data_IF_258614687556
#
_entry.id   IF_258614687556
#
_cell.length_a   1.000
_cell.length_b   1.000
_cell.length_c   1.000
_cell.angle_alpha   90.00
_cell.angle_beta   90.00
_cell.angle_gamma   90.00
#
_symmetry.space_group_name_H-M   'P 1'
#
loop_
_entity.id
_entity.type
_entity.pdbx_description
1 polymer ?
#
# COMPACT_ATOMS: atom_id res chain seq x y z
N UNK A 1 5.36 8.91 1.85
CA UNK A 1 5.00 9.15 3.25
C UNK A 1 4.40 8.39 4.23
N UNK A 2 4.76 8.38 5.73
CA UNK A 2 4.23 7.24 6.25
C UNK A 2 3.19 6.43 6.24
N UNK A 3 3.32 5.44 5.92
CA UNK A 3 2.24 4.02 5.80
C UNK A 3 1.61 4.43 4.54
N UNK A 4 2.21 4.99 3.45
CA UNK A 4 1.37 4.93 2.42
C UNK A 4 2.70 4.83 1.11
N UNK A 5 1.95 4.78 0.25
CA UNK A 5 2.86 5.20 -1.33
C UNK A 5 2.11 6.72 -1.92
N UNK A 6 3.58 7.06 -2.16
CA UNK A 6 3.54 8.38 -3.26
C UNK A 6 1.47 8.42 -4.14
N UNK A 7 1.03 9.46 -3.92
CA UNK A 7 0.23 9.87 -5.48
C UNK A 7 1.45 9.95 -6.42
N UNK A 8 1.46 8.86 -7.27
CA UNK A 8 2.87 8.91 -8.28
C UNK A 8 2.07 9.62 -9.87
N UNK A 9 1.75 10.84 -9.66
CA UNK A 9 1.30 11.44 -11.13
C UNK A 9 1.62 10.89 -12.13
N UNK A 10 3.02 10.56 -12.35
CA UNK A 10 3.74 10.03 -13.54
C UNK A 10 3.54 8.47 -13.55
N UNK A 11 3.14 7.81 -12.48
CA UNK A 11 2.56 5.95 -12.75
C UNK A 11 1.80 5.68 -13.98
N UNK A 12 2.30 5.35 -14.98
CA UNK A 12 1.52 4.96 -15.77
C UNK A 12 0.78 3.31 -16.04
N UNK A 13 1.32 3.12 -14.67
CA UNK A 13 0.36 1.18 -14.32
C UNK A 13 0.85 0.85 -12.92
N UNK A 14 -0.10 0.10 -12.40
CA UNK A 14 0.22 -0.63 -10.99
C UNK A 14 1.61 -1.27 -11.10
N UNK A 15 2.03 -2.11 -12.15
CA UNK A 15 3.38 -2.50 -12.31
C UNK A 15 4.23 -1.53 -12.09
N UNK A 16 4.24 0.10 -12.36
CA UNK A 16 5.19 1.02 -11.88
C UNK A 16 5.43 1.31 -10.54
N UNK A 17 4.17 0.77 -9.76
CA UNK A 17 4.21 1.65 -8.52
C UNK A 17 4.67 0.23 -7.75
N UNK A 18 4.16 -1.37 -8.43
CA UNK A 18 4.98 -2.28 -7.78
C UNK A 18 6.35 -2.20 -7.50
N UNK A 19 7.15 -1.81 -8.73
CA UNK A 19 8.71 -2.38 -9.02
C UNK A 19 9.37 -1.44 -7.84
N UNK A 20 8.55 0.25 -7.62
CA UNK A 20 8.69 1.17 -7.44
C UNK A 20 9.32 0.74 -5.71
N UNK A 21 8.09 0.35 -5.29
CA UNK A 21 7.81 -0.19 -3.67
C UNK A 21 8.15 -1.28 -3.02
N UNK A 22 8.55 -2.12 -4.08
CA UNK A 22 9.20 -3.51 -3.83
C UNK A 22 10.68 -3.62 -4.37
N UNK A 23 10.98 -3.15 -5.58
CA UNK A 23 12.41 -3.60 -5.46
C UNK A 23 13.27 -2.30 -5.77
N UNK A 24 12.67 -1.35 -5.60
CA UNK A 24 13.46 0.32 -5.48
C UNK A 24 13.82 0.38 -3.87
N UNK A 25 12.65 0.26 -3.45
CA UNK A 25 12.61 0.71 -1.89
C UNK A 25 12.95 -0.06 -1.13
N UNK A 26 12.44 -1.20 -1.51
CA UNK A 26 14.17 -2.55 -1.00
C UNK A 26 15.02 -2.78 -0.68
N UNK A 27 15.83 -2.06 -1.58
CA UNK A 27 17.32 -1.98 -1.24
C UNK A 27 17.98 -0.82 -0.28
N UNK A 28 16.71 -0.05 0.33
CA UNK A 28 17.20 0.96 1.14
C UNK A 28 18.06 0.03 2.81
N UNK A 29 18.77 0.60 3.46
CA UNK A 29 19.35 0.32 4.27
C UNK A 29 18.24 -0.38 5.53
N UNK A 30 18.33 -1.08 6.20
CA UNK A 30 17.34 -1.31 7.41
C UNK A 30 17.13 -0.06 8.44
N UNK A 31 18.68 0.89 8.61
CA UNK A 31 18.75 1.92 9.61
C UNK A 31 18.47 2.80 8.52
N UNK A 32 17.98 3.22 7.35
CA UNK A 32 17.67 4.31 7.11
C UNK A 32 16.46 5.16 7.73
N UNK A 33 16.33 6.58 7.65
CA UNK A 33 15.81 7.54 7.90
C UNK A 33 14.88 7.87 6.73
N UNK A 34 13.51 7.56 7.18
CA UNK A 34 12.76 8.06 6.13
C UNK A 34 12.13 9.50 6.54
N UNK A 35 12.20 10.79 5.53
CA UNK A 35 11.47 11.88 6.08
C UNK A 35 10.12 11.95 4.77
N UNK A 36 8.72 11.90 5.03
CA UNK A 36 7.94 11.84 3.95
C UNK A 36 7.74 13.68 4.01
N UNK A 37 7.30 13.53 2.34
CA UNK A 37 7.31 15.23 2.35
C UNK A 37 6.32 15.63 2.61
N UNK A 38 4.97 14.67 3.02
CA UNK A 38 3.46 15.00 3.74
C UNK A 38 3.40 14.63 4.50
N UNK A 39 2.60 15.33 5.69
CA UNK A 39 2.18 14.52 7.39
C UNK A 39 0.67 14.41 6.95
N UNK A 40 0.60 12.87 6.03
CA UNK A 40 -0.87 11.71 5.99
C UNK A 40 -0.71 10.55 7.27
N UNK A 41 0.14 10.69 8.35
CA UNK A 41 0.67 9.49 8.84
C UNK A 41 -0.77 9.01 9.75
N UNK A 42 -2.00 10.14 9.78
CA UNK A 42 -3.02 9.55 10.21
C UNK A 42 -4.14 8.76 9.56
N UNK A 43 -4.47 9.34 8.50
CA UNK A 43 -4.99 8.70 7.45
C UNK A 43 -4.50 7.61 6.55
N UNK A 44 -3.32 7.53 6.44
CA UNK A 44 -2.61 6.49 5.84
C UNK A 44 -2.63 5.04 7.33
N UNK A 45 -2.80 5.33 8.46
CA UNK A 45 -2.39 4.10 9.09
C UNK A 45 -3.98 4.15 9.47
N UNK A 46 -5.01 4.90 9.56
CA UNK A 46 -6.14 4.28 9.58
C UNK A 46 -7.06 3.66 9.03
N UNK A 47 -6.45 3.70 7.38
CA UNK A 47 -6.57 3.23 6.56
C UNK A 47 -6.06 1.71 6.15
N UNK A 48 -4.59 2.08 6.55
CA UNK A 48 -3.75 0.67 6.76
C UNK A 48 -4.42 -0.78 7.99
N UNK A 49 -5.08 -0.07 9.06
CA UNK A 49 -5.73 -0.47 10.41
C UNK A 49 -6.91 -1.60 9.82
N UNK A 50 -7.43 -1.13 8.63
CA UNK A 50 -8.94 -1.89 7.91
C UNK A 50 -8.04 -2.63 7.22
N UNK A 51 -7.34 -2.85 6.72
CA UNK A 51 -6.76 -3.83 6.02
C UNK A 51 -5.50 -5.01 6.79
N UNK A 52 -5.20 -4.74 7.71
CA UNK A 52 -4.53 -5.75 8.76
C UNK A 52 -5.45 -5.25 10.13
N UNK A 53 -6.05 -5.48 10.62
CA UNK A 53 -6.86 -5.25 11.69
C UNK A 53 -6.45 -5.97 12.92
N UNK A 54 -5.40 -7.01 12.91
CA UNK A 54 -4.67 -7.73 13.94
C UNK A 54 -2.97 -7.22 13.64
N UNK A 55 -2.69 -6.10 12.95
CA UNK A 55 -1.47 -5.96 12.91
C UNK A 55 -0.99 -4.91 13.96
N UNK A 56 -0.79 -5.36 15.40
CA UNK A 56 -0.24 -4.24 16.44
C UNK A 56 0.37 -3.37 16.33
N UNK A 57 1.74 -3.41 15.25
CA UNK A 57 2.80 -2.45 14.59
C UNK A 57 1.76 -0.98 13.64
N UNK A 58 0.58 -1.50 13.05
CA UNK A 58 -0.50 -0.34 12.56
C UNK A 58 -1.03 0.52 13.82
N UNK A 59 -1.63 0.04 15.06
CA UNK A 59 -2.14 0.26 16.01
C UNK A 59 -1.26 1.02 16.81
N UNK A 60 -0.18 0.47 17.16
CA UNK A 60 0.91 1.38 18.08
C UNK A 60 1.18 2.85 17.14
N UNK A 61 1.56 2.65 15.82
CA UNK A 61 1.69 4.24 15.84
C UNK A 61 0.88 5.16 15.15
N UNK A 62 -0.32 4.08 14.61
CA UNK A 62 -1.42 5.01 15.01
C UNK A 62 -2.01 5.81 16.22
N UNK A 63 -1.73 5.38 16.94
CA UNK A 63 -1.87 5.57 18.43
C UNK A 63 -1.08 7.08 18.90
N UNK A 64 0.85 6.46 18.42
CA UNK A 64 1.64 7.85 18.15
C UNK A 64 1.54 8.72 17.26
N UNK A 65 1.48 8.55 16.35
CA UNK A 65 0.62 9.73 15.18
C UNK A 65 -0.52 10.49 15.34
N UNK A 66 -1.39 9.84 16.54
CA UNK A 66 -2.41 10.97 17.16
C UNK A 66 -1.87 11.66 18.26
N UNK A 67 -0.83 10.91 19.45
CA UNK A 67 -0.40 11.85 20.41
C UNK A 67 0.35 12.70 19.65
N UNK A 68 1.11 12.64 19.20
CA UNK A 68 2.04 13.57 17.96
C UNK A 68 1.19 15.21 17.55
N UNK A 69 -0.04 14.59 17.05
CA UNK A 69 -0.96 15.55 16.59
C UNK A 69 -1.32 16.39 17.65
N UNK A 70 -1.89 15.62 18.93
CA UNK A 70 -2.31 16.46 19.95
C UNK A 70 -1.24 17.67 20.64
N UNK A 71 -0.23 16.88 20.44
CA UNK A 71 1.38 17.74 20.69
C UNK A 71 1.77 18.45 20.32
N UNK A 72 1.47 18.88 18.88
CA UNK A 72 2.10 19.46 17.64
C UNK A 72 3.06 19.24 17.53
N UNK A 73 3.70 17.87 17.72
CA UNK A 73 5.19 17.87 17.07
C UNK A 73 5.13 16.87 15.87
N UNK A 74 6.46 16.58 15.22
CA UNK A 74 6.33 16.30 14.16
C UNK A 74 6.35 14.20 14.21
N UNK A 75 5.74 13.23 13.76
CA UNK A 75 6.08 12.30 13.63
C UNK A 75 7.55 11.77 13.36
N UNK A 76 7.91 12.47 11.94
CA UNK A 76 8.83 12.29 11.38
C UNK A 76 10.28 12.22 12.11
N UNK A 77 11.55 11.46 11.82
CA UNK A 77 11.58 10.72 11.19
C UNK A 77 11.39 9.34 11.20
N UNK A 78 11.10 8.90 10.29
CA UNK A 78 10.56 7.06 10.79
C UNK A 78 11.36 6.01 10.03
N UNK A 79 11.53 5.02 10.77
CA UNK A 79 12.61 3.67 9.92
C UNK A 79 12.35 3.29 9.09
N UNK A 80 13.30 2.45 7.97
CA UNK A 80 12.70 1.81 7.05
C UNK A 80 12.10 0.69 7.84
N UNK A 81 12.68 0.10 8.60
CA UNK A 81 12.69 -1.19 9.56
C UNK A 81 10.70 -1.10 10.01
N UNK A 82 10.43 0.29 10.13
CA UNK A 82 9.05 0.61 11.51
C UNK A 82 8.34 0.53 9.89
N UNK A 83 8.71 0.87 8.35
CA UNK A 83 7.31 1.15 7.74
C UNK A 83 7.18 -0.18 6.89
N UNK A 84 8.22 -1.07 6.91
CA UNK A 84 7.93 -2.39 6.70
C UNK A 84 7.11 -3.07 7.92
N UNK A 85 7.10 -2.53 9.01
CA UNK A 85 5.87 -3.41 9.63
C UNK A 85 4.30 -2.87 9.72
N UNK A 86 4.28 -1.90 9.54
CA UNK A 86 2.93 -1.37 9.22
C UNK A 86 2.61 -0.40 7.72
N UNK A 87 3.26 -0.40 6.77
CA UNK A 87 2.78 0.44 5.32
C UNK A 87 2.87 -1.04 4.47
N UNK A 88 0.94 -0.81 4.47
CA UNK A 88 0.44 -2.25 3.62
C UNK A 88 1.26 -1.84 1.82
N UNK A 89 1.75 -0.97 1.54
CA UNK A 89 2.75 -0.63 0.04
C UNK A 89 4.02 -1.44 0.22
N UNK A 90 4.54 -1.51 1.46
CA UNK A 90 5.83 -2.24 1.42
C UNK A 90 6.02 -3.92 1.68
N UNK A 91 4.61 -4.45 1.93
CA UNK A 91 4.39 -5.53 2.47
C UNK A 91 3.32 -6.37 1.14
N UNK A 92 3.56 -6.51 0.04
CA UNK A 92 2.60 -6.49 -0.95
C UNK A 92 4.05 -8.07 -1.45
N UNK A 93 5.10 -8.24 -1.48
CA UNK A 93 5.82 -8.95 -1.94
C UNK A 93 5.71 -10.35 -1.09
N UNK A 94 6.18 -11.50 -1.91
CA UNK A 94 5.95 -12.96 -1.98
C UNK A 94 6.83 -13.31 -0.58
N UNK A 95 7.76 -12.60 -0.49
CA UNK A 95 8.83 -12.23 1.15
C UNK A 95 8.39 -11.95 2.13
N UNK A 96 7.41 -10.89 2.41
CA UNK A 96 7.32 -10.38 3.43
C UNK A 96 5.34 -9.65 3.47
N UNK A 97 4.81 -10.75 2.63
CA UNK A 97 3.38 -10.65 2.68
C UNK A 97 2.67 -11.17 3.70
N UNK A 98 1.76 -10.56 4.02
CA UNK A 98 1.02 -11.15 5.30
C UNK A 98 -0.55 -11.57 4.55
N UNK A 99 -0.82 -12.96 5.17
CA UNK A 99 -1.76 -13.38 4.51
C UNK A 99 -3.09 -12.96 4.92
N UNK A 100 -3.79 -11.61 6.43
CA UNK A 100 -4.26 -11.37 6.81
C UNK A 100 -4.62 -9.68 5.32
N UNK A 101 -3.53 -9.02 4.95
CA UNK A 101 -3.30 -8.17 4.22
C UNK A 101 -3.66 -8.44 2.87
N UNK A 102 -3.61 -9.84 2.63
CA UNK A 102 -3.47 -10.15 0.95
C UNK A 102 -4.66 -10.85 0.93
N UNK A 103 -5.31 -11.80 2.04
CA UNK A 103 -6.95 -12.00 1.69
C UNK A 103 -8.01 -11.30 1.65
N UNK A 104 -7.74 -10.20 2.69
CA UNK A 104 -8.18 -8.71 2.75
C UNK A 104 -8.61 -7.74 1.63
N UNK A 105 -7.32 -7.51 0.82
CA UNK A 105 -7.31 -6.73 -0.29
C UNK A 105 -8.03 -7.36 -1.36
N UNK A 106 -7.75 -8.61 -1.65
CA UNK A 106 -8.49 -9.51 -2.36
C UNK A 106 -10.13 -9.11 -2.19
N UNK A 107 -10.20 -9.99 -1.10
CA UNK A 107 -12.05 -10.18 -0.76
C UNK A 107 -12.74 -8.47 -0.89
N UNK A 108 -12.10 -7.52 -0.39
CA UNK A 108 -12.49 -6.42 -0.62
C UNK A 108 -12.44 -5.63 -1.56
N UNK A 109 -11.34 -5.97 -2.81
CA UNK A 109 -11.45 -5.57 -4.20
C UNK A 109 -12.33 -6.31 -5.27
N UNK A 110 -12.66 -7.70 -4.27
CA UNK A 110 -14.09 -8.57 -5.36
C UNK A 110 -15.24 -7.64 -4.70
N UNK A 111 -15.77 -6.81 -3.57
CA UNK A 111 -16.93 -6.76 -2.98
C UNK A 111 -17.19 -5.01 -3.25
N UNK A 112 -15.91 -4.69 -3.83
CA UNK A 112 -16.19 -2.96 -3.83
C UNK A 112 -16.15 -2.35 -5.46
N UNK A 113 -17.04 -1.91 -6.18
CA UNK A 113 -17.27 -1.03 -7.69
C UNK A 113 -16.30 0.22 -7.85
N UNK A 114 -15.77 -0.06 -8.82
CA UNK A 114 -15.36 1.14 -9.40
C UNK A 114 -16.40 2.43 -9.24
N UNK A 115 -15.81 3.71 -8.67
CA UNK A 115 -17.20 4.78 -9.65
C UNK A 115 -18.02 4.32 -10.33
N UNK A 116 -18.98 4.94 -10.33
CA UNK A 116 -19.77 5.08 -11.92
C UNK A 116 -19.63 3.68 -12.96
N UNK A 117 -19.11 2.15 -12.22
CA UNK A 117 -18.81 1.12 -13.15
C UNK A 117 -19.59 -0.03 -12.08
N UNK A 118 -20.50 -0.95 -12.77
CA UNK A 118 -20.57 -2.07 -12.49
C UNK A 118 -19.75 -3.27 -12.04
N UNK A 119 -18.05 -3.01 -12.64
CA UNK A 119 -16.94 -3.67 -12.40
C UNK A 119 -16.49 -3.46 -11.06
N UNK A 120 -16.22 -4.32 -10.09
CA UNK A 120 -15.40 -4.71 -9.29
C UNK A 120 -13.81 -4.31 -8.75
N UNK A 121 -13.21 -3.80 -8.36
CA UNK A 121 -12.07 -2.88 -8.66
C UNK A 121 -11.51 -4.26 -9.11
N UNK A 122 -11.29 -5.60 -8.62
CA UNK A 122 -10.55 -6.48 -8.72
C UNK A 122 -10.83 -7.02 -10.53
N UNK A 123 -12.00 -7.06 -10.68
CA UNK A 123 -12.65 -7.17 -12.12
C UNK A 123 -11.93 -6.05 -13.45
N UNK A 124 -11.77 -4.71 -12.69
CA UNK A 124 -11.16 -3.65 -13.83
C UNK A 124 -9.75 -4.04 -13.69
N UNK A 125 -9.38 -4.04 -12.71
CA UNK A 125 -7.71 -4.26 -12.78
C UNK A 125 -6.87 -5.19 -13.39
N UNK A 126 -7.72 -6.30 -12.84
CA UNK A 126 -6.57 -7.98 -13.33
C UNK A 126 -6.43 -8.05 -14.95
N UNK A 127 -7.47 -7.43 -15.52
CA UNK A 127 -7.21 -7.39 -17.21
C UNK A 127 -6.38 -6.97 -17.36
N UNK A 128 -6.33 -5.51 -17.05
CA UNK A 128 -5.03 -4.45 -17.53
C UNK A 128 -3.98 -4.60 -17.19
N UNK A 129 -3.69 -5.32 -15.56
CA UNK A 129 -2.46 -5.62 -15.28
C UNK A 129 -2.05 -6.96 -16.08
N UNK A 130 -2.51 -8.12 -15.98
CA UNK A 130 -2.33 -9.01 -17.06
C UNK A 130 -2.02 -9.21 -18.73
N UNK A 131 -2.69 -7.94 -18.92
CA UNK A 131 -1.98 -7.42 -20.54
C UNK A 131 -1.26 -7.08 -20.31
N UNK A 132 -0.69 -6.09 -19.33
CA UNK A 132 0.52 -4.90 -19.26
C UNK A 132 1.83 -6.23 -18.93
N UNK A 133 1.61 -6.74 -17.92
CA UNK A 133 2.56 -7.51 -17.44
C UNK A 133 2.78 -8.71 -18.45
N UNK A 134 1.97 -9.24 -19.67
CA UNK A 134 2.60 -10.41 -20.93
C UNK A 134 3.28 -9.68 -21.63
N UNK A 135 2.64 -8.75 -22.01
CA UNK A 135 3.59 -7.09 -22.84
C UNK A 135 5.15 -7.16 -22.33
N UNK A 136 5.18 -7.09 -20.85
CA UNK A 136 6.95 -6.98 -20.41
C UNK A 136 7.44 -8.48 -20.37
N UNK A 137 6.64 -9.74 -20.67
CA UNK A 137 7.21 -11.31 -20.20
C UNK A 137 7.45 -11.23 -19.28
N UNK A 138 6.12 -11.07 -18.18
CA UNK A 138 6.42 -11.29 -16.77
C UNK A 138 5.18 -12.15 -16.08
N UNK A 139 5.47 -13.21 -15.43
CA UNK A 139 4.44 -14.13 -15.25
C UNK A 139 4.47 -14.73 -13.69
N UNK A 140 3.60 -15.48 -13.13
CA UNK A 140 3.62 -15.86 -11.58
C UNK A 140 3.36 -14.85 -10.58
N UNK A 141 3.98 -15.02 -9.45
CA UNK A 141 3.83 -14.12 -8.08
C UNK A 141 3.74 -12.83 -8.29
N UNK A 142 5.06 -12.33 -9.20
CA UNK A 142 5.11 -11.06 -9.81
C UNK A 142 3.95 -10.49 -10.20
N UNK A 143 3.17 -11.01 -10.69
CA UNK A 143 1.91 -10.07 -11.54
C UNK A 143 0.83 -10.02 -10.08
N UNK A 144 0.80 -11.16 -9.54
CA UNK A 144 -0.37 -11.15 -8.42
C UNK A 144 -0.34 -10.19 -6.99
N UNK A 145 1.18 -9.64 -7.05
CA UNK A 145 1.83 -8.71 -6.41
C UNK A 145 1.29 -7.46 -7.15
N UNK A 146 1.63 -7.25 -8.62
CA UNK A 146 1.16 -6.12 -8.81
C UNK A 146 -0.56 -5.59 -9.04
N UNK A 147 -1.52 -7.04 -9.32
CA UNK A 147 -2.61 -6.99 -8.91
C UNK A 147 -3.01 -6.19 -7.48
N UNK A 148 -2.62 -6.94 -6.99
CA UNK A 148 -2.53 -6.36 -5.33
C UNK A 148 -1.86 -5.02 -5.15
N UNK A 149 -1.40 -4.65 -5.56
CA UNK A 149 -1.10 -3.22 -5.63
C UNK A 149 -1.86 -2.62 -6.18
N UNK A 150 -2.25 -2.75 -7.35
CA UNK A 150 -3.47 -1.90 -7.86
C UNK A 150 -4.55 -1.77 -7.33
N UNK A 151 -5.45 -3.02 -6.53
CA UNK A 151 -6.56 -3.11 -5.55
C UNK A 151 -5.86 -2.75 -4.49
N UNK A 152 -4.83 -2.58 -3.37
CA UNK A 152 -4.64 -1.75 -2.40
C UNK A 152 -5.02 -0.48 -3.08
N UNK A 153 -4.32 0.12 -4.17
CA UNK A 153 -4.24 1.53 -4.40
C UNK A 153 -5.57 2.04 -4.37
N UNK A 154 -6.51 1.24 -5.26
CA UNK A 154 -7.85 1.36 -5.87
C UNK A 154 -8.84 1.65 -4.22
N UNK A 155 -8.31 0.45 -3.58
CA UNK A 155 -8.93 1.21 -2.23
C UNK A 155 -8.99 2.39 -1.27
N UNK A 156 -7.57 2.45 -1.32
CA UNK A 156 -7.43 3.69 -0.87
C UNK A 156 -8.25 4.46 -1.46
N UNK A 157 -7.95 4.92 -2.32
CA UNK A 157 -8.95 6.39 -2.93
C UNK A 157 -9.89 6.57 -2.96
N UNK A 158 -10.77 5.17 -2.88
CA UNK A 158 -12.06 5.03 -2.74
C UNK A 158 -12.24 5.44 -0.94
N UNK A 159 -11.20 4.78 -0.07
CA UNK A 159 -11.39 4.94 1.07
C UNK A 159 -10.73 6.41 1.78
N UNK A 160 -10.96 7.68 0.76
CA UNK A 160 -10.15 8.77 1.04
C UNK A 160 -11.21 9.74 0.66
N UNK A 161 -12.38 9.34 0.56
CA UNK A 161 -14.13 10.07 -0.07
C UNK A 161 -14.77 10.38 0.86
#
# INVERSE_FOLDING_TARGET
>A
MTAGCGRFFEAKSPYDMNLISTKTLGLIPKNANIFPGHEYAISNLTFASTMEPTNMAIQSKLSQAKQARELNIPLVPTSWTEECSYNPYLRLDSKHRSKELWDTILSKAESVCLPRSNRTILDAIKPDVLQHCAGLGLSGDIVDEVVAMGCLRALKDQFAQ
#
